data_IF_889078671290
#
_entry.id   IF_889078671290
#
_cell.length_a   1.000
_cell.length_b   1.000
_cell.length_c   1.000
_cell.angle_alpha   90.00
_cell.angle_beta   90.00
_cell.angle_gamma   90.00
#
_symmetry.space_group_name_H-M   'P 1'
#
loop_
_entity.id
_entity.type
_entity.pdbx_description
1 polymer ?
#
# COMPACT_ATOMS: atom_id res chain seq x y z
N UNK A 1 -17.14 3.19 -64.11
CA UNK A 1 -17.06 3.25 -62.43
C UNK A 1 -16.37 1.90 -61.87
N UNK A 2 -15.36 2.08 -61.22
CA UNK A 2 -15.15 0.50 -60.77
C UNK A 2 -15.80 0.31 -59.38
N UNK A 3 -16.74 -0.64 -59.48
CA UNK A 3 -17.45 -1.41 -57.79
C UNK A 3 -16.87 -0.83 -56.87
N UNK A 4 -17.19 -0.28 -55.85
CA UNK A 4 -16.27 0.01 -54.58
C UNK A 4 -16.27 -1.19 -53.46
N UNK A 5 -15.30 -1.74 -53.65
CA UNK A 5 -14.46 -2.79 -52.38
C UNK A 5 -14.78 -2.10 -51.16
N UNK A 6 -15.72 -3.13 -50.57
CA UNK A 6 -16.18 -2.93 -49.45
C UNK A 6 -15.16 -3.36 -48.31
N UNK A 7 -14.59 -2.59 -47.72
CA UNK A 7 -13.64 -2.42 -46.87
C UNK A 7 -14.05 -3.48 -45.59
N UNK A 8 -13.10 -4.68 -45.46
CA UNK A 8 -13.64 -5.50 -44.48
C UNK A 8 -13.68 -4.36 -43.04
N UNK A 9 -14.53 -4.98 -42.17
CA UNK A 9 -14.86 -4.10 -40.69
C UNK A 9 -12.97 -4.78 -40.21
N UNK A 10 -12.76 -3.53 -39.41
CA UNK A 10 -11.72 -3.45 -38.35
C UNK A 10 -11.76 -4.69 -37.30
N UNK A 11 -10.63 -5.61 -36.70
CA UNK A 11 -11.03 -6.35 -35.88
C UNK A 11 -10.89 -5.27 -34.76
N UNK A 12 -11.74 -5.73 -33.66
CA UNK A 12 -11.73 -5.50 -32.23
C UNK A 12 -10.61 -5.03 -31.64
N UNK A 13 -10.17 -3.51 -30.98
CA UNK A 13 -8.98 -2.94 -30.35
C UNK A 13 -8.87 -3.82 -29.06
N UNK A 14 -7.89 -4.70 -28.97
CA UNK A 14 -8.23 -5.42 -27.34
C UNK A 14 -7.79 -4.15 -26.75
N UNK A 15 -8.35 -3.67 -25.22
CA UNK A 15 -8.14 -3.15 -24.20
C UNK A 15 -6.99 -3.60 -23.91
N UNK A 16 -5.91 -2.41 -24.25
CA UNK A 16 -4.50 -2.35 -23.51
C UNK A 16 -4.36 -2.56 -22.27
N UNK A 17 -3.21 -3.26 -21.52
CA UNK A 17 -3.36 -3.67 -20.29
C UNK A 17 -2.03 -3.10 -20.09
N UNK A 18 -1.91 -2.84 -18.35
CA UNK A 18 -0.72 -2.84 -18.12
C UNK A 18 -0.27 -2.92 -16.64
N UNK A 19 0.60 -3.14 -15.53
CA UNK A 19 0.14 -3.45 -14.27
C UNK A 19 0.85 -2.85 -13.30
N UNK A 20 -0.22 -2.73 -11.95
CA UNK A 20 0.45 -2.13 -10.50
C UNK A 20 0.88 -2.71 -10.12
N UNK A 21 2.52 -2.44 -10.10
CA UNK A 21 3.14 -3.39 -8.60
C UNK A 21 3.10 -2.93 -7.38
N UNK A 22 2.15 -3.11 -6.97
CA UNK A 22 1.77 -2.66 -5.23
C UNK A 22 2.86 -3.41 -4.06
N UNK A 23 3.55 -2.69 -3.53
CA UNK A 23 4.48 -3.25 -2.28
C UNK A 23 3.34 -2.84 -0.99
N UNK A 24 3.05 -4.35 -0.70
CA UNK A 24 2.49 -4.06 0.88
C UNK A 24 3.43 -3.90 2.07
N UNK A 25 3.80 -2.76 2.83
CA UNK A 25 4.70 -2.91 3.41
C UNK A 25 4.64 -3.87 5.08
N UNK A 26 5.51 -4.95 5.13
CA UNK A 26 5.34 -5.59 6.34
C UNK A 26 4.33 -7.42 5.95
N UNK A 27 4.16 -7.48 6.89
CA UNK A 27 3.98 -9.20 7.67
C UNK A 27 2.51 -9.11 8.52
N UNK A 28 2.04 -10.22 8.55
CA UNK A 28 0.77 -10.64 9.76
C UNK A 28 1.01 -10.52 11.03
N UNK A 29 2.78 -10.62 10.80
CA UNK A 29 3.67 -10.78 12.64
C UNK A 29 4.27 -9.19 12.83
N UNK A 30 4.54 -8.27 11.72
CA UNK A 30 5.31 -7.11 11.74
C UNK A 30 4.24 -5.71 11.85
N UNK A 31 3.68 -6.27 10.89
CA UNK A 31 2.20 -4.85 10.83
C UNK A 31 0.73 -4.80 11.34
N UNK A 32 0.05 -5.96 11.05
CA UNK A 32 -1.05 -5.74 11.44
C UNK A 32 -1.27 -7.47 11.09
N UNK A 33 -2.01 -8.40 11.50
CA UNK A 33 -2.43 -9.98 11.49
C UNK A 33 -3.56 -9.79 10.63
N UNK A 34 -3.79 -8.80 10.00
CA UNK A 34 -5.25 -8.49 9.05
C UNK A 34 -4.68 -7.91 8.02
N UNK A 35 -4.53 -8.58 6.36
CA UNK A 35 -4.22 -8.08 5.22
C UNK A 35 -5.21 -7.05 5.04
N UNK A 36 -4.47 -5.69 4.39
CA UNK A 36 -5.28 -4.69 4.14
C UNK A 36 -6.11 -5.22 2.81
N UNK A 37 -7.35 -4.52 2.62
CA UNK A 37 -8.14 -4.41 1.27
C UNK A 37 -7.65 -3.72 0.23
N UNK A 38 -7.62 -4.19 -0.91
CA UNK A 38 -7.31 -3.16 -2.25
C UNK A 38 -8.74 -3.22 -2.86
N UNK A 39 -8.78 -2.21 -3.18
CA UNK A 39 -9.80 -1.35 -4.39
C UNK A 39 -8.86 -1.12 -5.45
N UNK A 40 -8.98 -1.38 -7.13
CA UNK A 40 -8.61 -0.03 -8.21
C UNK A 40 -10.14 -0.18 -9.08
N UNK A 41 -9.75 1.09 -8.61
CA UNK A 41 -11.34 1.87 -9.15
C UNK A 41 -12.55 1.47 -8.99
N UNK A 42 -12.78 1.12 -7.60
CA UNK A 42 -13.56 0.84 -7.12
C UNK A 42 -13.70 -0.61 -6.54
N UNK A 43 -13.50 -1.59 -7.52
CA UNK A 43 -13.42 -3.00 -7.82
C UNK A 43 -12.09 -3.70 -6.47
N UNK A 44 -12.62 -4.44 -5.76
CA UNK A 44 -12.14 -5.37 -4.75
C UNK A 44 -10.95 -6.30 -6.07
N UNK A 45 -9.82 -6.36 -5.44
CA UNK A 45 -8.88 -7.29 -6.15
C UNK A 45 -7.67 -8.27 -4.55
N UNK A 46 -7.60 -9.19 -5.16
CA UNK A 46 -7.02 -9.90 -3.96
C UNK A 46 -5.54 -9.14 -4.01
N UNK A 47 -5.17 -9.24 -2.01
CA UNK A 47 -4.59 -8.74 -1.41
C UNK A 47 -3.44 -9.64 -1.02
N UNK A 48 -1.86 -9.48 -0.80
CA UNK A 48 -1.47 -10.26 0.33
C UNK A 48 -0.37 -8.83 0.56
N UNK A 49 0.75 -9.03 1.88
CA UNK A 49 1.83 -8.54 1.95
C UNK A 49 2.81 -8.70 1.56
N UNK A 50 4.29 -7.77 0.90
CA UNK A 50 4.92 -8.36 0.48
C UNK A 50 4.79 -7.61 -1.02
N UNK A 51 5.07 -7.86 -2.24
CA UNK A 51 5.00 -7.24 -3.68
C UNK A 51 4.20 -8.07 -4.23
N UNK A 52 3.18 -7.64 -5.04
CA UNK A 52 2.28 -8.29 -5.88
C UNK A 52 1.96 -7.13 -6.93
N UNK A 53 1.92 -8.27 -8.68
CA UNK A 53 1.39 -7.81 -9.80
C UNK A 53 0.20 -7.81 -10.02
N UNK A 54 -1.12 -6.24 -9.91
CA UNK A 54 -2.10 -6.57 -10.55
C UNK A 54 -2.17 -5.96 -11.82
N UNK A 55 -3.29 -6.73 -12.81
CA UNK A 55 -3.16 -6.21 -14.16
C UNK A 55 -4.37 -5.15 -14.16
N UNK A 56 -4.24 -4.45 -14.69
CA UNK A 56 -5.14 -3.10 -14.87
C UNK A 56 -5.01 -2.40 -16.58
N UNK A 57 -6.57 -2.46 -16.11
CA UNK A 57 -6.48 -1.21 -17.61
C UNK A 57 -5.39 -0.25 -17.95
N UNK A 58 -4.98 -0.18 -19.24
CA UNK A 58 -4.26 1.14 -19.62
C UNK A 58 -4.96 2.78 -19.41
N UNK A 59 -3.84 3.29 -19.04
CA UNK A 59 -4.79 5.13 -18.44
C UNK A 59 -4.48 5.25 -17.17
N UNK A 60 -5.91 5.82 -16.82
CA UNK A 60 -5.76 6.58 -15.31
C UNK A 60 -6.52 5.38 -14.64
N UNK A 61 -6.20 5.06 -13.28
CA UNK A 61 -6.28 4.32 -12.25
C UNK A 61 -5.87 4.70 -10.95
N UNK A 62 -7.25 4.60 -9.99
CA UNK A 62 -7.46 4.89 -9.03
C UNK A 62 -7.19 3.61 -7.64
N UNK A 63 -6.15 3.78 -7.11
CA UNK A 63 -6.19 2.65 -5.87
C UNK A 63 -6.22 3.39 -4.42
N UNK A 64 -7.40 2.53 -3.78
CA UNK A 64 -7.75 2.18 -2.70
C UNK A 64 -7.00 1.18 -1.65
N UNK A 65 -6.71 1.98 -0.56
CA UNK A 65 -6.30 0.82 0.26
C UNK A 65 -6.70 0.52 1.45
N UNK A 66 -7.33 -0.06 2.63
CA UNK A 66 -8.20 0.10 3.62
C UNK A 66 -8.16 -1.34 4.53
N UNK A 67 -7.94 -1.32 5.76
CA UNK A 67 -7.63 -2.27 6.68
C UNK A 67 -8.92 -2.29 7.61
N UNK A 68 -9.75 -3.65 7.36
CA UNK A 68 -10.72 -4.18 8.52
C UNK A 68 -10.55 -4.55 9.76
N UNK A 69 -10.96 -3.97 11.38
CA UNK A 69 -10.76 -5.09 12.29
C UNK A 69 -12.11 -4.88 13.03
N UNK A 70 -11.66 -4.46 14.05
CA UNK A 70 -12.79 -3.41 14.78
C UNK A 70 -13.85 -2.23 14.07
N UNK A 71 -12.47 -1.38 13.17
CA UNK A 71 -13.07 -0.06 13.10
C UNK A 71 -12.26 -0.17 11.34
N UNK A 72 -12.52 0.59 10.61
CA UNK A 72 -11.73 0.43 9.22
C UNK A 72 -10.93 1.81 9.54
N UNK A 73 -9.37 1.50 8.97
CA UNK A 73 -8.66 2.31 9.50
C UNK A 73 -7.54 1.77 8.41
N UNK A 74 -6.14 2.72 8.54
CA UNK A 74 -4.96 2.45 7.40
C UNK A 74 -5.28 3.05 6.09
N UNK A 75 -7.10 4.04 5.91
CA UNK A 75 -7.49 4.48 4.51
C UNK A 75 -6.08 5.32 3.78
N UNK A 76 -5.83 5.16 2.92
CA UNK A 76 -4.88 5.47 1.81
C UNK A 76 -5.19 5.19 0.50
N UNK A 77 -5.84 6.24 -0.63
CA UNK A 77 -5.80 6.71 -1.51
C UNK A 77 -4.42 7.05 -2.85
N UNK A 78 -4.52 6.58 -4.09
CA UNK A 78 -3.60 7.36 -5.09
C UNK A 78 -4.02 6.97 -6.30
N UNK A 79 -4.08 8.53 -7.10
CA UNK A 79 -4.27 8.45 -8.63
C UNK A 79 -3.03 7.67 -9.29
N UNK A 80 -2.82 6.63 -10.33
CA UNK A 80 -1.80 6.56 -11.12
C UNK A 80 -2.52 6.82 -12.89
N UNK A 81 -1.59 6.69 -13.65
CA UNK A 81 -1.63 6.70 -15.24
C UNK A 81 -0.66 5.26 -15.41
N UNK A 82 -1.27 4.48 -16.34
CA UNK A 82 -0.56 3.17 -16.19
C UNK A 82 -0.99 2.86 -18.18
N UNK A 83 0.47 3.15 -18.33
CA UNK A 83 0.42 2.83 -19.89
C UNK A 83 0.61 1.17 -20.49
N UNK A 84 0.02 1.14 -21.93
CA UNK A 84 0.18 -0.03 -22.31
C UNK A 84 1.49 -1.10 -22.06
N UNK A 85 1.27 -1.95 -21.29
CA UNK A 85 2.77 -2.74 -20.60
C UNK A 85 3.43 -2.52 -19.72
N UNK A 86 3.05 -0.90 -19.15
CA UNK A 86 3.98 -0.18 -18.51
C UNK A 86 3.86 -1.27 -16.93
N UNK A 87 4.78 -0.82 -16.07
CA UNK A 87 4.63 -1.72 -14.86
C UNK A 87 5.12 -0.39 -13.89
N UNK A 88 4.16 -0.11 -13.07
CA UNK A 88 4.04 1.05 -12.35
C UNK A 88 4.17 0.73 -10.65
N UNK A 89 4.99 0.96 -10.05
CA UNK A 89 5.48 0.79 -8.37
C UNK A 89 4.33 1.28 -7.46
N UNK A 90 3.81 0.74 -6.88
CA UNK A 90 2.77 1.61 -5.74
C UNK A 90 3.51 0.70 -4.52
N UNK A 91 3.22 1.56 -3.49
CA UNK A 91 4.21 1.37 -1.85
C UNK A 91 3.02 1.86 -0.87
N UNK A 92 2.43 1.18 -0.60
CA UNK A 92 1.68 0.81 0.65
C UNK A 92 2.39 0.67 2.19
N UNK A 93 2.13 1.50 3.14
CA UNK A 93 2.52 1.00 4.29
C UNK A 93 1.21 1.22 5.30
N UNK A 94 1.02 0.69 6.04
CA UNK A 94 -0.05 -0.05 6.98
C UNK A 94 0.61 1.02 8.31
N UNK A 95 -0.44 1.48 8.75
CA UNK A 95 -0.40 1.97 10.18
C UNK A 95 0.26 0.79 11.09
N UNK A 96 0.77 1.37 12.39
CA UNK A 96 1.41 0.37 13.40
C UNK A 96 0.36 0.38 14.45
N UNK A 97 -0.52 1.27 14.37
CA UNK A 97 -2.00 1.71 15.03
C UNK A 97 -3.17 1.74 14.82
N UNK A 98 -4.86 1.13 15.50
CA UNK A 98 -5.81 1.75 14.38
C UNK A 98 -6.45 2.71 14.23
N UNK A 99 -5.65 3.98 14.95
CA UNK A 99 -5.93 5.18 14.93
C UNK A 99 -5.08 6.50 14.01
N UNK A 100 -4.00 5.43 13.21
CA UNK A 100 -3.55 6.45 12.02
C UNK A 100 -3.83 5.82 10.65
N UNK A 101 -3.61 6.60 9.85
CA UNK A 101 -4.10 6.32 8.40
C UNK A 101 -2.69 5.77 7.78
N UNK A 102 -3.42 4.97 6.72
CA UNK A 102 -2.19 4.43 5.66
C UNK A 102 -1.12 5.64 5.26
N UNK A 103 -0.07 5.21 4.90
CA UNK A 103 0.56 5.85 3.52
C UNK A 103 0.94 5.07 2.43
N UNK A 104 0.72 5.81 1.17
CA UNK A 104 0.39 5.54 -0.05
C UNK A 104 1.30 6.43 -1.11
N UNK A 105 2.36 5.77 -1.85
CA UNK A 105 3.49 6.43 -2.65
C UNK A 105 3.89 5.71 -3.61
N UNK A 106 4.69 6.33 -4.73
CA UNK A 106 4.95 5.61 -5.91
C UNK A 106 6.57 5.12 -5.14
N UNK A 107 7.00 5.49 -3.97
CA UNK A 107 7.97 5.15 -3.65
C UNK A 107 8.08 4.68 -1.62
N UNK A 108 8.61 3.97 -1.63
CA UNK A 108 8.92 3.26 -0.14
C UNK A 108 8.30 4.48 0.94
N UNK A 109 6.95 4.39 1.30
CA UNK A 109 6.70 4.91 2.39
C UNK A 109 6.95 4.80 4.16
N UNK A 110 6.87 5.41 4.49
CA UNK A 110 7.28 5.75 5.92
C UNK A 110 6.42 4.87 6.70
N UNK A 111 6.48 4.35 8.09
CA UNK A 111 5.26 3.41 8.81
C UNK A 111 4.68 4.64 9.69
N UNK A 112 3.57 5.25 9.56
CA UNK A 112 2.85 6.28 10.61
C UNK A 112 2.91 5.39 11.97
N UNK A 113 3.38 5.79 12.99
CA UNK A 113 3.19 5.54 14.32
C UNK A 113 5.20 5.67 14.36
N UNK A 114 5.49 5.08 13.88
CA UNK A 114 7.13 4.50 14.37
C UNK A 114 7.38 5.57 15.28
N UNK A 115 7.44 6.43 15.10
CA UNK A 115 7.58 7.64 16.30
C UNK A 115 7.48 7.62 17.48
N UNK A 116 5.88 7.48 17.70
CA UNK A 116 5.63 7.46 19.29
C UNK A 116 6.09 5.91 19.74
N UNK A 117 6.65 4.93 18.74
CA UNK A 117 7.26 3.72 19.61
C UNK A 117 8.66 3.96 20.02
N UNK A 118 9.30 4.78 18.81
CA UNK A 118 10.63 5.05 19.36
C UNK A 118 10.92 6.00 20.58
N UNK A 119 9.97 6.88 20.58
CA UNK A 119 9.89 7.78 22.06
C UNK A 119 9.39 7.00 23.40
N UNK A 120 8.12 5.69 23.00
CA UNK A 120 8.22 4.76 24.35
C UNK A 120 9.36 3.88 24.74
N UNK A 121 9.87 3.71 23.61
CA UNK A 121 11.03 2.66 24.03
C UNK A 121 12.51 3.60 24.36
N UNK A 122 12.61 5.04 23.92
CA UNK A 122 13.48 5.49 24.73
C UNK A 122 13.11 6.19 26.37
N UNK A 123 11.96 6.32 26.88
CA UNK A 123 11.55 6.44 27.79
C UNK A 123 11.68 5.33 29.15
N UNK A 124 11.16 4.28 28.44
CA UNK A 124 11.61 2.77 29.19
C UNK A 124 12.96 2.58 29.48
N UNK A 125 13.77 2.66 28.30
CA UNK A 125 15.42 2.78 28.54
C UNK A 125 15.94 4.06 29.45
N UNK A 126 15.50 5.19 29.27
CA UNK A 126 15.81 6.16 30.17
C UNK A 126 15.41 5.39 32.12
N UNK A 127 13.96 5.36 32.24
CA UNK A 127 13.88 4.79 33.57
C UNK A 127 14.74 3.37 33.82
N UNK A 128 14.75 2.70 32.92
CA UNK A 128 15.85 1.46 33.69
C UNK A 128 17.23 2.31 33.88
N UNK A 129 17.89 3.41 33.08
CA UNK A 129 18.85 3.29 33.54
C UNK A 129 19.29 4.83 35.14
N UNK A 130 17.77 4.73 34.82
CA UNK A 130 17.82 6.32 36.19
C UNK A 130 17.49 5.05 37.63
N UNK A 131 16.84 3.84 37.09
CA UNK A 131 16.40 2.94 38.05
C UNK A 131 17.77 1.98 38.80
N UNK A 132 18.95 1.88 37.64
CA UNK A 132 20.30 1.55 38.01
C UNK A 132 20.75 2.35 39.02
N UNK A 133 21.52 3.69 38.46
CA UNK A 133 21.92 4.41 38.90
C UNK A 133 21.16 4.87 40.29
N UNK A 134 20.40 5.16 40.43
CA UNK A 134 19.73 4.81 41.83
C UNK A 134 19.84 4.00 42.78
N UNK A 135 19.60 2.57 42.46
CA UNK A 135 20.83 1.33 42.98
C UNK A 135 21.56 1.28 43.14
N UNK A 136 22.64 1.86 43.03
CA UNK A 136 23.82 1.97 42.73
C UNK A 136 24.58 3.11 43.51
N UNK A 137 23.78 4.36 43.76
CA UNK A 137 23.60 4.94 44.71
C UNK A 137 23.51 4.57 45.75
N UNK A 138 22.78 3.75 46.27
CA UNK A 138 21.66 3.54 47.44
C UNK A 138 22.49 2.20 47.99
N UNK A 139 22.92 1.13 47.41
CA UNK A 139 24.13 0.56 48.09
C UNK A 139 25.36 1.08 48.50
#
# INVERSE_FOLDING_TARGET
MPPGQSMPPAPPSQPAVGTIRLTIQGSIWTANAITPRVRINGYPVPSRYGVQDLPVYAGPNHLDIDTQWMRTYGQAGIDTSVAPGQVVEVWYASPVHQFARGNIGFTKQPRPGTGCLWVGLAAVALFCVLALLADVLAG
#
